data_IF_990423990971
#
_entry.id   IF_990423990971
#
_cell.length_a   1.000
_cell.length_b   1.000
_cell.length_c   1.000
_cell.angle_alpha   90.00
_cell.angle_beta   90.00
_cell.angle_gamma   90.00
#
_symmetry.space_group_name_H-M   'P 1'
#
loop_
_entity.id
_entity.type
_entity.pdbx_description
1 polymer ?
#
# COMPACT_ATOMS: atom_id res chain seq x y z
N UNK A 1 3.62 -12.83 -35.77
CA UNK A 1 3.32 -12.79 -34.11
C UNK A 1 1.80 -13.30 -34.09
N UNK A 2 1.13 -14.32 -33.96
CA UNK A 2 -0.26 -14.95 -33.43
C UNK A 2 -0.32 -14.25 -31.90
N UNK A 3 -1.15 -13.35 -32.08
CA UNK A 3 -2.43 -12.90 -30.98
C UNK A 3 -2.85 -13.87 -30.29
N UNK A 4 -2.63 -13.95 -28.58
CA UNK A 4 -3.56 -14.91 -27.57
C UNK A 4 -4.44 -14.84 -28.28
N UNK A 5 -5.84 -15.36 -28.32
CA UNK A 5 -6.69 -15.47 -28.41
C UNK A 5 -7.41 -15.10 -26.72
N UNK A 6 -8.78 -14.48 -26.58
CA UNK A 6 -9.44 -14.05 -25.41
C UNK A 6 -9.37 -15.31 -24.38
N UNK A 7 -9.91 -16.48 -25.01
CA UNK A 7 -9.91 -17.51 -24.48
C UNK A 7 -8.53 -18.30 -23.81
N UNK A 8 -7.15 -18.34 -24.36
CA UNK A 8 -6.00 -18.43 -23.82
C UNK A 8 -5.85 -17.51 -23.04
N UNK A 9 -5.87 -16.42 -22.57
CA UNK A 9 -6.00 -15.39 -21.60
C UNK A 9 -6.80 -15.57 -20.44
N UNK A 10 -8.05 -16.25 -20.71
CA UNK A 10 -9.18 -17.06 -19.68
C UNK A 10 -8.61 -17.88 -18.81
N UNK A 11 -7.89 -18.89 -19.82
CA UNK A 11 -7.65 -20.07 -19.36
C UNK A 11 -6.38 -20.13 -18.65
N UNK A 12 -5.33 -19.43 -18.99
CA UNK A 12 -3.66 -19.05 -18.17
C UNK A 12 -4.67 -17.98 -16.70
N UNK A 13 -5.53 -16.78 -16.71
CA UNK A 13 -5.63 -16.36 -15.95
C UNK A 13 -6.28 -17.05 -14.65
N UNK A 14 -7.45 -17.79 -15.63
CA UNK A 14 -7.79 -18.76 -14.16
C UNK A 14 -6.68 -20.26 -13.75
N UNK A 15 -5.90 -20.33 -14.57
CA UNK A 15 -4.49 -21.53 -14.25
C UNK A 15 -4.04 -20.37 -12.67
N UNK A 16 -3.70 -19.56 -13.26
CA UNK A 16 -2.91 -18.63 -12.14
C UNK A 16 -3.92 -18.15 -10.81
N UNK A 17 -4.74 -18.15 -10.78
CA UNK A 17 -6.35 -17.70 -10.08
C UNK A 17 -6.03 -19.13 -8.77
N UNK A 18 -5.96 -20.14 -9.59
CA UNK A 18 -6.03 -21.23 -8.81
C UNK A 18 -4.39 -21.38 -8.39
N UNK A 19 -3.69 -21.51 -8.52
CA UNK A 19 -2.47 -21.50 -8.57
C UNK A 19 -1.98 -20.49 -7.12
N UNK A 20 -2.73 -19.25 -7.16
CA UNK A 20 -2.43 -18.47 -5.70
C UNK A 20 -3.08 -19.06 -4.54
N UNK A 21 -4.49 -19.09 -4.95
CA UNK A 21 -5.60 -19.83 -3.91
C UNK A 21 -4.91 -21.14 -3.48
N UNK A 22 -4.19 -22.36 -4.21
CA UNK A 22 -3.44 -23.25 -3.73
C UNK A 22 -2.31 -22.83 -2.69
N UNK A 23 -1.82 -22.11 -2.99
CA UNK A 23 -0.44 -21.43 -1.92
C UNK A 23 -1.04 -20.74 -1.10
N UNK A 24 -2.11 -19.68 -0.55
CA UNK A 24 -2.98 -19.25 0.13
C UNK A 24 -3.58 -20.14 1.20
N UNK A 25 -4.00 -21.75 1.07
CA UNK A 25 -4.47 -22.43 1.57
C UNK A 25 -3.46 -23.25 2.14
N UNK A 26 -2.41 -23.45 1.59
CA UNK A 26 -1.20 -24.28 2.25
C UNK A 26 -0.64 -23.37 3.30
N UNK A 27 -0.57 -22.00 3.18
CA UNK A 27 0.14 -21.06 4.29
C UNK A 27 -1.38 -21.54 4.79
N UNK A 28 -2.12 -21.43 5.25
CA UNK A 28 -2.97 -22.13 6.34
C UNK A 28 -4.25 -20.69 5.85
N UNK A 29 -4.75 -20.04 5.07
CA UNK A 29 -5.21 -18.99 4.84
C UNK A 29 -6.73 -19.45 3.92
N UNK A 30 -7.61 -18.41 3.65
CA UNK A 30 -8.95 -18.42 2.85
C UNK A 30 -8.20 -18.07 1.75
N UNK A 31 -8.61 -18.83 0.32
CA UNK A 31 -8.22 -19.01 -0.98
C UNK A 31 -8.35 -17.87 -1.60
N UNK A 32 -9.26 -16.62 -1.26
CA UNK A 32 -9.05 -15.33 -1.60
C UNK A 32 -8.73 -14.40 -0.27
N UNK A 33 -7.91 -13.40 -0.89
CA UNK A 33 -7.92 -12.86 0.14
C UNK A 33 -9.10 -11.57 0.66
N UNK A 34 -9.06 -11.06 2.05
CA UNK A 34 -10.24 -10.21 2.82
C UNK A 34 -10.61 -8.88 2.27
N UNK A 35 -11.69 -8.57 2.05
CA UNK A 35 -11.69 -7.27 1.05
C UNK A 35 -11.27 -6.14 1.66
N UNK A 36 -10.88 -5.43 1.15
CA UNK A 36 -10.55 -4.38 1.58
C UNK A 36 -11.73 -3.48 2.57
N UNK A 37 -11.94 -2.89 3.56
CA UNK A 37 -12.39 -2.12 4.87
C UNK A 37 -12.39 -1.10 5.35
N UNK A 38 -11.39 -0.25 5.12
CA UNK A 38 -10.68 1.02 5.54
C UNK A 38 -11.56 2.39 4.39
N UNK A 39 -12.86 2.71 5.20
CA UNK A 39 -13.64 3.77 4.12
C UNK A 39 -12.65 4.86 3.47
N UNK A 40 -13.05 5.19 2.20
CA UNK A 40 -11.73 6.04 1.70
C UNK A 40 -11.99 7.55 2.23
N UNK A 41 -12.81 8.04 2.71
CA UNK A 41 -12.53 9.04 4.02
C UNK A 41 -10.98 9.22 5.04
N UNK A 42 -10.74 8.24 5.57
CA UNK A 42 -10.10 7.68 6.58
C UNK A 42 -9.10 7.41 5.67
N UNK A 43 -9.19 6.60 4.70
CA UNK A 43 -7.90 6.00 3.87
C UNK A 43 -7.44 7.40 3.04
N UNK A 44 -7.61 8.46 2.82
CA UNK A 44 -7.10 10.09 2.31
C UNK A 44 -6.69 10.59 3.57
N UNK A 45 -6.92 10.67 4.22
CA UNK A 45 -6.60 11.18 5.38
C UNK A 45 -5.24 10.17 6.58
N UNK A 46 -5.23 9.07 6.07
CA UNK A 46 -4.08 7.99 6.50
C UNK A 46 -3.12 8.07 5.28
N UNK A 47 -3.46 8.62 3.98
CA UNK A 47 -2.64 9.07 3.16
C UNK A 47 -1.66 10.26 3.10
N UNK A 48 -2.42 11.34 3.18
CA UNK A 48 -1.72 12.03 3.83
C UNK A 48 -0.95 12.49 4.93
N UNK A 49 -1.13 11.50 6.05
CA UNK A 49 -0.13 11.05 7.01
C UNK A 49 1.00 10.42 6.41
N UNK A 50 0.63 10.02 5.04
CA UNK A 50 2.31 8.95 5.24
C UNK A 50 2.98 10.46 3.94
N UNK A 51 2.67 10.77 3.96
CA UNK A 51 3.04 11.95 2.93
C UNK A 51 4.71 12.62 3.11
N UNK A 52 5.13 12.50 4.39
CA UNK A 52 5.96 12.88 4.48
C UNK A 52 7.47 11.80 4.57
N UNK A 53 6.50 10.54 4.30
CA UNK A 53 7.70 9.36 3.75
C UNK A 53 8.04 9.58 2.42
N UNK A 54 7.27 9.89 1.78
CA UNK A 54 7.73 10.44 -0.06
C UNK A 54 9.34 10.97 0.49
N UNK A 55 9.39 11.97 1.02
CA UNK A 55 10.65 12.61 1.28
C UNK A 55 11.94 11.90 1.53
N UNK A 56 11.69 10.72 2.42
CA UNK A 56 12.38 9.83 3.03
C UNK A 56 12.97 9.32 1.90
N UNK A 57 11.59 7.96 1.55
CA UNK A 57 11.90 7.57 0.50
C UNK A 57 12.76 7.65 -0.77
N UNK A 58 12.68 9.33 -1.25
CA UNK A 58 13.35 9.56 -2.43
C UNK A 58 15.22 10.00 -1.77
N UNK A 59 14.77 10.45 -1.08
CA UNK A 59 16.60 10.43 -0.55
C UNK A 59 17.07 9.00 0.11
N UNK A 60 16.36 7.80 -0.03
CA UNK A 60 17.34 6.84 0.10
C UNK A 60 17.42 6.35 -0.82
N UNK A 61 16.71 6.06 -1.85
CA UNK A 61 16.44 5.72 -3.47
C UNK A 61 17.60 6.18 -4.35
N UNK A 62 17.81 8.18 -3.92
CA UNK A 62 18.59 8.59 -4.16
C UNK A 62 20.46 7.98 -4.00
N UNK A 63 20.60 6.86 -2.73
CA UNK A 63 21.74 6.96 -1.91
C UNK A 63 21.87 5.45 -2.89
N UNK A 64 20.88 4.64 -3.01
CA UNK A 64 20.94 3.32 -3.58
C UNK A 64 21.49 3.68 -5.27
N UNK A 65 20.88 4.60 -5.78
CA UNK A 65 21.13 5.39 -7.31
C UNK A 65 22.89 5.40 -7.41
N UNK A 66 23.50 5.94 -6.35
CA UNK A 66 24.30 6.15 -6.45
C UNK A 66 25.85 4.95 -5.72
N UNK A 67 24.90 4.02 -5.72
CA UNK A 67 25.69 2.57 -5.73
C UNK A 67 26.35 2.60 -4.58
N UNK A 68 25.60 3.00 -2.99
CA UNK A 68 25.92 3.07 -1.60
C UNK A 68 24.53 2.26 -1.12
N UNK A 69 24.79 1.36 -0.10
CA UNK A 69 24.14 1.00 0.63
C UNK A 69 23.98 1.67 1.84
N UNK A 70 22.96 2.02 2.91
CA UNK A 70 23.34 2.76 3.97
C UNK A 70 22.24 2.23 4.91
N UNK A 71 22.68 1.72 6.43
CA UNK A 71 21.93 1.55 7.14
C UNK A 71 21.38 2.80 7.80
N UNK A 72 19.73 2.49 7.73
CA UNK A 72 18.71 3.28 8.51
C UNK A 72 18.21 2.92 9.60
N UNK A 73 17.39 3.63 10.43
CA UNK A 73 17.30 3.26 11.93
C UNK A 73 15.42 3.61 11.18
N UNK A 74 15.16 2.48 10.76
CA UNK A 74 14.08 2.38 10.55
C UNK A 74 13.05 1.98 11.84
N UNK A 75 13.30 1.64 12.61
CA UNK A 75 12.52 2.09 13.97
C UNK A 75 11.82 3.23 14.39
N UNK A 76 12.71 4.47 14.04
CA UNK A 76 12.07 6.01 13.70
C UNK A 76 10.95 6.15 12.98
N UNK A 77 10.68 4.87 11.85
CA UNK A 77 9.79 5.44 11.07
C UNK A 77 8.64 4.58 11.20
N UNK A 78 8.39 3.53 12.28
CA UNK A 78 7.20 2.45 12.82
C UNK A 78 5.88 3.39 12.60
N UNK A 79 5.68 4.65 13.09
CA UNK A 79 4.37 5.78 12.52
C UNK A 79 4.53 5.06 11.01
N UNK A 80 4.64 5.28 10.36
CA UNK A 80 4.72 5.28 8.78
C UNK A 80 4.40 3.80 8.36
N UNK A 81 5.20 2.88 9.03
CA UNK A 81 4.49 1.31 9.04
C UNK A 81 2.92 1.14 9.62
N UNK A 82 2.83 1.83 10.74
CA UNK A 82 1.30 1.26 11.45
C UNK A 82 0.36 2.18 10.07
N UNK A 83 0.30 3.08 10.11
CA UNK A 83 -0.44 4.09 9.41
C UNK A 83 -0.41 3.29 7.69
N UNK A 84 0.32 2.51 7.29
CA UNK A 84 0.63 2.28 5.84
C UNK A 84 -0.15 0.80 6.19
N UNK A 85 -0.37 0.14 7.41
CA UNK A 85 -0.90 -1.14 7.45
C UNK A 85 -2.45 -0.74 7.01
N UNK A 86 -2.94 0.07 7.85
CA UNK A 86 -4.83 0.33 7.71
C UNK A 86 -4.96 1.13 6.09
N UNK A 87 -3.85 1.51 5.71
CA UNK A 87 -3.95 2.55 4.33
C UNK A 87 -4.14 1.63 3.26
N UNK A 88 -3.23 0.73 3.40
CA UNK A 88 -3.09 -0.78 2.17
C UNK A 88 -4.51 -1.44 2.70
N UNK A 89 -5.15 -1.37 3.68
CA UNK A 89 -6.53 -1.82 3.34
C UNK A 89 -7.53 -1.18 2.85
N UNK A 90 -7.67 -0.30 1.97
CA UNK A 90 -7.99 1.31 1.85
C UNK A 90 -9.17 0.22 0.82
N UNK A 91 -10.76 1.08 0.76
CA UNK A 91 -11.24 0.57 -0.34
C UNK A 91 -11.20 1.02 -1.69
N UNK A 92 -10.35 2.91 -1.50
CA UNK A 92 -9.91 3.45 -2.71
C UNK A 92 -8.15 2.63 -3.25
N UNK A 93 -8.80 2.42 -4.47
CA UNK A 93 -6.99 1.63 -4.83
C UNK A 93 -6.01 2.62 -4.89
N UNK A 94 -6.00 4.28 -5.15
CA UNK A 94 -4.67 5.09 -4.77
C UNK A 94 -4.30 5.12 -3.60
N UNK A 95 -5.41 4.90 -2.82
CA UNK A 95 -4.47 4.91 -1.05
C UNK A 95 -4.28 3.62 -0.97
N UNK A 96 -5.04 2.57 -1.27
CA UNK A 96 -4.48 1.82 -0.92
C UNK A 96 -2.99 1.14 -1.69
N UNK A 97 -2.74 1.65 -3.00
CA UNK A 97 -1.47 1.51 -3.67
C UNK A 97 -0.60 2.14 -2.90
N UNK A 98 -0.52 3.72 -2.06
CA UNK A 98 -0.01 4.48 -1.59
C UNK A 98 0.42 3.63 -0.38
N UNK A 99 -0.23 2.98 0.44
CA UNK A 99 0.03 2.39 2.14
C UNK A 99 0.72 1.00 1.70
N UNK A 100 0.82 0.44 0.80
CA UNK A 100 1.13 -0.82 0.03
C UNK A 100 2.60 -0.60 -0.71
N UNK A 101 3.02 0.80 -1.01
CA UNK A 101 4.58 1.52 -1.54
C UNK A 101 4.84 1.90 -0.16
N UNK A 102 4.58 2.06 0.83
CA UNK A 102 5.18 2.26 1.55
C UNK A 102 5.70 1.07 2.41
N UNK A 103 4.52 0.67 2.59
CA UNK A 103 4.52 -1.14 3.07
C UNK A 103 6.36 -1.71 2.53
N UNK A 104 5.82 -1.74 0.96
CA UNK A 104 7.25 -2.46 0.50
C UNK A 104 8.91 -1.62 0.69
N UNK A 105 8.82 -0.01 0.60
CA UNK A 105 9.59 0.68 0.49
C UNK A 105 11.20 0.74 1.94
N UNK A 106 9.28 0.56 3.57
CA UNK A 106 9.91 0.07 4.59
C UNK A 106 11.03 -1.81 4.49
N UNK A 107 10.24 -1.89 4.16
CA UNK A 107 10.79 -3.55 4.10
C UNK A 107 11.93 -3.75 2.78
N UNK A 108 12.05 -3.24 1.77
CA UNK A 108 13.31 -2.87 1.00
C UNK A 108 14.30 -1.78 2.06
N UNK A 109 13.82 -1.48 2.98
CA UNK A 109 15.29 -0.86 3.97
C UNK A 109 15.69 -1.88 5.15
N UNK A 110 14.55 -2.20 5.48
CA UNK A 110 14.84 -3.47 6.70
C UNK A 110 15.57 -4.84 6.30
N UNK A 111 15.68 -4.80 4.32
CA UNK A 111 16.13 -6.19 3.73
C UNK A 111 17.54 -5.80 3.53
N UNK A 112 17.77 -4.32 3.26
CA UNK A 112 19.10 -3.92 3.42
C UNK A 112 20.05 -3.86 4.56
N UNK A 113 19.22 -3.44 5.69
CA UNK A 113 19.92 -2.95 7.35
C UNK A 113 20.32 -4.51 7.45
N UNK A 114 19.61 -5.37 7.44
CA UNK A 114 19.85 -7.03 7.76
C UNK A 114 21.36 -7.82 6.81
N UNK A 115 21.07 -7.57 5.42
CA UNK A 115 22.46 -7.60 4.39
C UNK A 115 23.81 -6.45 4.79
N UNK A 116 23.46 -5.62 5.59
CA UNK A 116 24.69 -5.11 6.19
C UNK A 116 24.92 -5.20 7.48
N UNK A 117 24.28 -6.07 8.31
CA UNK A 117 24.68 -6.68 9.48
C UNK A 117 25.70 -7.92 8.94
N UNK A 118 24.85 -8.20 8.28
CA UNK A 118 25.10 -9.59 8.35
C UNK A 118 26.49 -9.74 7.22
N UNK A 119 27.08 -8.75 6.84
CA UNK A 119 27.93 -8.69 5.73
C UNK A 119 27.67 -9.25 4.51
N UNK A 120 26.27 -9.44 3.60
CA UNK A 120 25.99 -9.80 2.59
C UNK A 120 25.77 -8.63 1.29
N UNK A 121 26.47 -7.77 1.43
CA UNK A 121 25.98 -6.60 0.76
C UNK A 121 26.16 -6.46 -0.48
N UNK A 122 26.68 -7.82 -1.28
CA UNK A 122 27.39 -8.20 -2.32
C UNK A 122 26.33 -9.18 -2.94
N UNK A 123 25.27 -9.88 -1.84
CA UNK A 123 24.36 -10.27 -2.42
C UNK A 123 22.78 -9.17 -3.01
N UNK A 124 22.98 -8.05 -2.84
CA UNK A 124 21.79 -6.92 -3.16
C UNK A 124 22.00 -6.12 -4.13
N UNK A 125 21.35 -6.78 -5.66
CA UNK A 125 21.03 -6.30 -6.44
C UNK A 125 20.43 -4.94 -6.63
N UNK A 126 20.97 -3.78 -6.33
CA UNK A 126 20.91 -2.40 -6.32
C UNK A 126 20.52 -1.87 -7.43
N UNK A 127 20.73 -2.68 -8.37
CA UNK A 127 19.91 -2.10 -9.66
C UNK A 127 18.39 -2.46 -9.54
N UNK A 128 18.12 -3.56 -9.16
CA UNK A 128 16.88 -4.33 -8.80
C UNK A 128 16.41 -3.61 -7.56
N UNK A 129 16.69 -3.11 -6.79
CA UNK A 129 16.25 -2.83 -5.47
C UNK A 129 15.85 -1.02 -5.89
N UNK A 130 16.73 -0.44 -6.88
CA UNK A 130 16.44 0.79 -7.08
C UNK A 130 14.84 0.85 -7.91
N UNK A 131 15.00 0.04 -8.82
CA UNK A 131 13.93 0.26 -10.03
C UNK A 131 12.76 0.19 -8.90
N UNK A 132 12.79 -0.97 -8.15
CA UNK A 132 11.52 -0.95 -7.00
C UNK A 132 11.21 0.14 -6.13
N UNK A 133 12.43 0.54 -5.39
CA UNK A 133 12.04 1.93 -4.88
C UNK A 133 11.54 3.18 -5.65
N UNK A 134 12.01 3.10 -6.97
CA UNK A 134 11.33 4.19 -7.79
C UNK A 134 9.98 4.01 -8.06
N UNK A 135 9.22 3.21 -8.33
CA UNK A 135 8.22 2.68 -8.63
C UNK A 135 7.44 3.35 -7.32
N UNK A 136 7.93 2.59 -6.30
CA UNK A 136 7.08 2.73 -4.95
C UNK A 136 6.99 4.08 -4.85
N UNK A 137 8.30 5.15 -4.69
CA UNK A 137 8.41 6.25 -4.62
C UNK A 137 7.14 7.16 -5.67
N UNK A 138 6.93 6.93 -6.87
CA UNK A 138 5.90 7.46 -8.08
C UNK A 138 4.64 7.03 -7.07
N UNK A 139 4.27 5.81 -6.86
CA UNK A 139 2.94 5.71 -6.23
C UNK A 139 2.65 6.17 -5.09
N UNK A 140 3.75 6.41 -3.86
CA UNK A 140 3.42 7.27 -3.05
C UNK A 140 3.24 8.79 -2.91
N UNK A 141 3.67 9.39 -3.85
CA UNK A 141 3.28 10.70 -5.02
C UNK A 141 2.22 10.99 -5.45
N UNK A 142 1.38 10.00 -5.34
CA UNK A 142 -0.23 10.22 -5.83
C UNK A 142 -0.77 10.71 -5.40
N UNK A 143 -1.93 11.49 -5.75
CA UNK A 143 -2.97 12.42 -5.18
C UNK A 143 -3.79 10.98 -4.38
N UNK A 144 -3.85 10.86 -3.10
CA UNK A 144 -5.34 9.95 -2.74
C UNK A 144 -6.20 10.33 -3.27
N UNK A 145 -6.90 11.80 -3.25
CA UNK A 145 -7.93 12.50 -3.79
C UNK A 145 -8.64 11.81 -4.96
N UNK A 146 -7.78 10.87 -5.63
CA UNK A 146 -8.87 10.29 -7.21
C UNK A 146 -9.26 8.75 -7.21
N UNK A 147 -9.62 8.79 -5.49
CA UNK A 147 -10.32 7.48 -5.31
C UNK A 147 -11.94 7.64 -5.30
N UNK A 148 -12.05 8.95 -5.41
CA UNK A 148 -13.70 10.20 -5.44
C UNK A 148 -14.54 9.40 -6.19
N UNK A 149 -14.37 8.18 -7.42
CA UNK A 149 -15.01 8.09 -8.08
C UNK A 149 -15.62 6.47 -8.18
N UNK A 150 -16.79 6.63 -7.77
CA UNK A 150 -17.66 5.15 -7.93
C UNK A 150 -18.55 4.96 -9.32
N UNK A 151 -17.36 4.50 -10.15
CA UNK A 151 -18.04 4.32 -11.86
C UNK A 151 -19.49 3.53 -11.76
N UNK A 152 -20.45 2.54 -10.94
CA UNK A 152 -21.04 1.98 -10.74
C UNK A 152 -22.22 3.32 -10.56
N UNK A 153 -22.08 4.22 -9.35
CA UNK A 153 -22.86 5.19 -9.03
C UNK A 153 -23.62 6.04 -9.86
N UNK A 154 -25.15 6.07 -9.57
CA UNK A 154 -26.03 7.21 -10.83
C UNK A 154 -25.53 8.63 -10.39
N UNK A 155 -24.91 8.45 -9.58
CA UNK A 155 -24.29 10.09 -8.77
C UNK A 155 -23.36 10.66 -9.79
N UNK A 156 -23.68 11.98 -10.36
CA UNK A 156 -22.38 12.49 -10.44
C UNK A 156 -21.35 12.30 -10.43
N UNK A 157 -19.88 12.61 -11.13
CA UNK A 157 -18.41 12.52 -10.05
C UNK A 157 -18.15 13.33 -9.07
N UNK A 158 -18.83 14.77 -9.78
CA UNK A 158 -18.63 15.85 -9.05
C UNK A 158 -19.19 15.70 -7.26
N UNK A 159 -20.18 15.33 -7.19
CA UNK A 159 -21.06 15.28 -6.16
C UNK A 159 -20.33 13.99 -5.21
N UNK A 160 -20.00 13.01 -5.77
CA UNK A 160 -19.46 11.81 -5.00
C UNK A 160 -18.21 12.63 -4.66
N UNK A 161 -17.27 13.35 -5.33
CA UNK A 161 -15.74 13.94 -4.63
C UNK A 161 -16.57 14.94 -3.59
N UNK A 162 -17.11 15.58 -3.50
CA UNK A 162 -18.08 16.99 -2.90
C UNK A 162 -18.07 16.16 -1.21
N UNK A 163 -19.28 14.79 -1.30
CA UNK A 163 -19.12 14.19 -0.33
C UNK A 163 -18.09 13.23 0.51
N UNK A 164 -17.44 12.79 -0.11
CA UNK A 164 -16.02 12.73 0.13
C UNK A 164 -15.38 13.76 0.74
N UNK A 165 -14.81 14.78 0.27
CA UNK A 165 -14.32 16.02 1.03
C UNK A 165 -14.72 16.52 2.09
N UNK A 166 -15.99 16.53 2.04
CA UNK A 166 -16.55 17.02 3.13
C UNK A 166 -16.73 16.23 4.19
N UNK A 167 -16.92 14.46 4.01
CA UNK A 167 -16.19 13.83 5.11
C UNK A 167 -15.25 13.96 5.78
N UNK A 168 -14.20 14.53 4.88
CA UNK A 168 -12.73 14.12 5.66
C UNK A 168 -12.33 15.14 5.92
N UNK A 169 -13.08 16.51 5.44
CA UNK A 169 -13.05 17.83 6.72
C UNK A 169 -13.72 17.95 8.24
N UNK A 170 -14.88 16.84 7.63
CA UNK A 170 -15.78 16.96 8.63
C UNK A 170 -15.00 15.57 9.82
N UNK A 171 -14.07 14.83 9.67
CA UNK A 171 -13.21 14.09 10.45
C UNK A 171 -12.56 14.26 11.11
N UNK A 172 -11.33 15.44 10.07
CA UNK A 172 -10.40 16.02 10.37
C UNK A 172 -10.75 17.25 11.69
N UNK A 173 -12.19 17.78 11.48
CA UNK A 173 -12.77 18.99 12.68
C UNK A 173 -13.46 18.07 13.70
N UNK A 174 -13.16 16.53 13.78
CA UNK A 174 -13.93 15.80 14.99
C UNK A 174 -13.31 14.84 15.42
N UNK A 175 -12.54 14.65 16.29
CA UNK A 175 -11.31 14.05 17.17
C UNK A 175 -11.68 12.62 17.26
N UNK A 176 -12.48 12.87 18.07
CA UNK A 176 -13.67 11.95 18.86
C UNK A 176 -14.08 11.05 17.04
N UNK A 177 -15.05 11.51 16.17
CA UNK A 177 -15.23 10.58 15.17
C UNK A 177 -14.29 9.98 14.54
N UNK A 178 -13.51 10.67 14.09
CA UNK A 178 -11.70 9.92 14.05
C UNK A 178 -10.79 8.92 14.17
N UNK A 179 -11.31 9.66 15.89
CA UNK A 179 -10.64 7.86 16.85
C UNK A 179 -11.65 7.00 16.55
N UNK A 180 -12.56 7.46 16.86
CA UNK A 180 -13.83 6.01 16.70
C UNK A 180 -13.63 5.30 15.26
N UNK A 181 -13.12 6.04 14.83
CA UNK A 181 -13.27 5.09 13.04
C UNK A 181 -11.91 4.08 12.89
N UNK A 182 -10.86 5.00 13.49
CA UNK A 182 -9.85 4.75 13.27
C UNK A 182 -9.89 3.51 14.34
N UNK A 183 -10.06 3.62 15.35
CA UNK A 183 -10.43 2.30 16.34
C UNK A 183 -10.77 1.11 15.70
N UNK A 184 -12.04 1.44 15.26
CA UNK A 184 -13.04 0.38 14.42
C UNK A 184 -12.15 -0.32 13.53
N UNK A 185 -11.69 0.53 12.44
CA UNK A 185 -10.55 0.02 11.42
C UNK A 185 -9.43 -1.16 12.03
N UNK A 186 -8.64 -0.45 12.92
CA UNK A 186 -8.03 -0.97 13.67
C UNK A 186 -8.41 -2.47 14.45
N UNK A 187 -9.98 -2.89 14.79
CA UNK A 187 -10.06 -3.99 15.12
C UNK A 187 -10.27 -4.52 14.48
N UNK A 188 -11.07 -4.07 13.13
CA UNK A 188 -10.86 -5.44 11.74
C UNK A 188 -9.99 -5.70 11.68
N UNK A 189 -9.00 -4.89 11.40
CA UNK A 189 -7.59 -5.26 10.84
C UNK A 189 -6.81 -6.22 11.88
N UNK A 190 -6.87 -6.26 12.82
CA UNK A 190 -6.44 -7.46 13.96
C UNK A 190 -7.60 -8.62 13.87
N UNK A 191 -8.88 -8.64 13.74
CA UNK A 191 -9.49 -9.67 13.11
C UNK A 191 -9.34 -10.51 12.51
N UNK A 192 -8.97 -9.90 11.18
CA UNK A 192 -8.21 -10.70 9.94
C UNK A 192 -6.77 -10.80 9.57
N UNK A 193 -6.30 -9.80 10.02
CA UNK A 193 -4.34 -9.58 10.29
C UNK A 193 -4.17 -11.32 9.98
N UNK A 194 -4.47 -12.60 10.70
CA UNK A 194 -4.05 -13.50 10.49
C UNK A 194 -4.53 -14.57 9.23
N UNK A 195 -5.84 -13.53 8.25
CA UNK A 195 -6.21 -14.28 7.25
C UNK A 195 -5.48 -13.22 5.90
N UNK A 196 -4.23 -12.47 5.58
CA UNK A 196 -3.91 -11.19 5.18
C UNK A 196 -2.37 -11.98 4.84
#
# INVERSE_FOLDING_TARGET
MAFESIEDIRARTEELRQRVAAARIAEGKPPEPPENFVPIPLGIILAEELAPFYKIAVQYAAVIAAGSLVRVDTSRLEKYRETAKLASMSVGVNVGLIGSSVKRALHTMDKINEAIEEGREDEIDTRREMRMLNHFVRNINRSPWKDGINHKSEEPPYVQEAAIKAEVERLKNDPEAYQALLDAAWRRYREIEHLI
#
